data_IF_733024401192
#
_entry.id   IF_733024401192
#
_cell.length_a   1.000
_cell.length_b   1.000
_cell.length_c   1.000
_cell.angle_alpha   90.00
_cell.angle_beta   90.00
_cell.angle_gamma   90.00
#
_symmetry.space_group_name_H-M   'P 1'
#
loop_
_entity.id
_entity.type
_entity.pdbx_description
1 polymer ?
#
# COMPACT_ATOMS: atom_id res chain seq x y z
N UNK A 1 -12.96 -13.91 29.81
CA UNK A 1 -13.46 -15.04 29.00
C UNK A 1 -12.59 -14.78 27.60
N UNK A 2 -11.85 -14.80 26.61
CA UNK A 2 -11.27 -15.04 25.78
C UNK A 2 -11.99 -16.27 25.14
N UNK A 3 -13.23 -16.15 24.75
CA UNK A 3 -13.88 -17.24 23.61
C UNK A 3 -12.94 -17.23 22.04
N UNK A 4 -12.30 -18.24 21.84
CA UNK A 4 -11.49 -18.63 20.91
C UNK A 4 -12.88 -18.26 19.70
N UNK A 5 -12.33 -17.76 18.75
CA UNK A 5 -13.55 -16.76 17.73
C UNK A 5 -13.91 -18.44 16.89
N UNK A 6 -15.36 -18.35 17.14
CA UNK A 6 -16.41 -18.78 16.36
C UNK A 6 -16.06 -18.74 14.96
N UNK A 7 -16.01 -19.93 14.10
CA UNK A 7 -16.14 -20.13 12.61
C UNK A 7 -16.95 -19.25 12.00
N UNK A 8 -16.43 -18.20 11.18
CA UNK A 8 -16.90 -17.30 9.86
C UNK A 8 -17.17 -18.08 9.21
N UNK A 9 -18.94 -18.21 8.47
CA UNK A 9 -19.28 -18.57 7.01
C UNK A 9 -19.72 -17.35 6.25
N UNK A 10 -19.01 -17.11 5.38
CA UNK A 10 -19.71 -16.89 3.95
C UNK A 10 -20.33 -17.86 3.13
N UNK A 11 -21.72 -17.79 2.64
CA UNK A 11 -22.30 -18.61 1.89
C UNK A 11 -22.96 -17.45 0.69
N UNK A 12 -22.52 -18.54 -0.54
CA UNK A 12 -23.32 -18.14 -1.48
C UNK A 12 -22.40 -16.29 -1.86
N UNK A 13 -21.50 -16.57 -1.62
CA UNK A 13 -20.60 -15.72 -2.37
C UNK A 13 -19.96 -15.76 -3.54
N UNK A 14 -19.96 -14.82 -4.86
CA UNK A 14 -19.03 -14.91 -5.41
C UNK A 14 -17.34 -14.58 -4.98
N UNK A 15 -16.08 -15.16 -4.98
CA UNK A 15 -15.25 -15.01 -4.48
C UNK A 15 -14.16 -14.73 -5.46
N UNK A 16 -13.36 -13.12 -6.00
CA UNK A 16 -12.33 -13.04 -6.52
C UNK A 16 -11.18 -12.77 -5.27
N UNK A 17 -10.30 -14.46 -5.57
CA UNK A 17 -9.51 -14.90 -5.33
C UNK A 17 -8.07 -13.96 -5.42
N UNK A 18 -7.62 -13.49 -6.54
CA UNK A 18 -6.64 -12.58 -6.41
C UNK A 18 -5.46 -13.42 -7.34
N UNK A 19 -5.58 -14.56 -7.62
CA UNK A 19 -4.62 -15.40 -8.19
C UNK A 19 -4.69 -15.47 -9.61
N UNK A 20 -6.09 -15.22 -9.91
CA UNK A 20 -5.90 -15.55 -11.46
C UNK A 20 -7.40 -14.05 -11.84
N UNK A 21 -7.55 -13.74 -12.59
CA UNK A 21 -9.14 -12.67 -12.90
C UNK A 21 -10.50 -13.38 -13.20
N UNK A 22 -10.30 -14.53 -13.09
CA UNK A 22 -11.47 -15.61 -12.86
C UNK A 22 -12.20 -15.22 -11.30
N UNK A 23 -13.32 -15.51 -11.74
CA UNK A 23 -14.37 -15.62 -10.43
C UNK A 23 -14.53 -16.85 -9.91
N UNK A 24 -15.07 -17.12 -8.94
CA UNK A 24 -15.81 -18.33 -8.51
C UNK A 24 -17.38 -17.83 -7.88
N UNK A 25 -18.21 -18.43 -8.69
CA UNK A 25 -19.53 -18.30 -8.41
C UNK A 25 -19.93 -19.09 -7.16
N UNK A 26 -20.54 -18.38 -6.33
CA UNK A 26 -21.21 -19.55 -5.64
C UNK A 26 -20.85 -20.28 -4.90
N UNK A 27 -19.64 -19.82 -3.90
CA UNK A 27 -19.12 -20.14 -2.37
C UNK A 27 -19.55 -20.49 -1.51
N UNK A 28 -19.30 -21.13 -0.70
CA UNK A 28 -18.73 -20.99 0.99
C UNK A 28 -17.45 -20.84 0.90
N UNK A 29 -17.20 -19.87 1.99
CA UNK A 29 -15.91 -19.84 2.98
C UNK A 29 -15.79 -19.27 4.17
N UNK A 30 -15.21 -20.64 4.60
CA UNK A 30 -15.09 -20.55 6.01
C UNK A 30 -13.84 -19.92 6.71
N UNK A 31 -13.92 -19.75 7.69
CA UNK A 31 -12.92 -18.73 8.69
C UNK A 31 -12.43 -19.07 9.85
N UNK A 32 -11.41 -20.04 10.67
CA UNK A 32 -11.27 -19.89 11.44
C UNK A 32 -10.25 -19.49 12.18
N UNK A 33 -10.03 -19.11 12.94
CA UNK A 33 -8.34 -18.59 13.70
C UNK A 33 -8.04 -17.70 12.77
N UNK A 34 -8.61 -16.64 12.06
CA UNK A 34 -7.85 -15.62 11.56
C UNK A 34 -7.36 -15.98 10.06
N UNK A 35 -7.86 -17.34 9.95
CA UNK A 35 -7.53 -18.03 8.48
C UNK A 35 -8.69 -18.51 7.54
N UNK A 36 -8.41 -19.22 6.51
CA UNK A 36 -9.23 -19.48 5.82
C UNK A 36 -9.32 -20.58 5.75
N UNK A 37 -10.23 -21.29 6.49
CA UNK A 37 -10.25 -22.81 6.37
C UNK A 37 -10.74 -23.57 5.38
N UNK A 38 -11.70 -23.14 4.49
CA UNK A 38 -12.03 -24.02 3.56
C UNK A 38 -12.94 -22.87 2.35
N UNK A 39 -13.04 -23.27 1.36
CA UNK A 39 -13.56 -22.59 0.31
C UNK A 39 -14.34 -23.50 -1.10
N UNK A 40 -14.99 -23.79 -1.16
CA UNK A 40 -16.25 -24.74 -1.22
C UNK A 40 -17.18 -24.62 -2.18
N UNK A 41 -17.75 -24.98 -3.42
CA UNK A 41 -19.51 -24.91 -3.68
C UNK A 41 -20.17 -24.90 -2.39
N UNK A 42 -21.21 -23.79 -2.78
CA UNK A 42 -22.68 -23.84 -1.62
C UNK A 42 -23.00 -24.86 -1.40
N UNK A 43 -23.62 -25.27 -0.34
CA UNK A 43 -24.08 -26.49 -0.13
C UNK A 43 -23.37 -27.98 -0.19
N UNK A 44 -22.27 -27.73 -0.50
CA UNK A 44 -21.48 -29.13 -0.60
C UNK A 44 -21.33 -30.00 0.52
N UNK A 45 -20.85 -29.49 1.60
CA UNK A 45 -20.43 -29.62 2.80
C UNK A 45 -21.48 -29.14 4.14
N UNK A 46 -22.32 -29.58 5.05
CA UNK A 46 -22.22 -28.64 6.17
C UNK A 46 -21.85 -27.88 7.21
N UNK A 47 -22.42 -26.63 7.13
CA UNK A 47 -21.60 -25.69 7.90
C UNK A 47 -21.05 -26.14 9.24
N UNK A 48 -19.96 -25.52 9.92
CA UNK A 48 -19.21 -25.83 11.42
C UNK A 48 -20.73 -25.15 12.21
N UNK A 49 -20.99 -26.09 13.04
CA UNK A 49 -22.01 -25.72 14.18
C UNK A 49 -21.54 -24.54 15.18
N UNK A 50 -20.49 -24.04 15.17
CA UNK A 50 -20.35 -22.78 15.80
C UNK A 50 -20.12 -21.70 14.86
N UNK A 51 -20.38 -21.93 13.64
CA UNK A 51 -20.32 -20.68 12.35
C UNK A 51 -21.28 -19.93 12.82
N UNK A 52 -20.37 -18.49 12.40
CA UNK A 52 -21.06 -17.03 12.22
C UNK A 52 -21.87 -17.04 10.74
N UNK A 53 -22.81 -17.19 10.60
CA UNK A 53 -23.05 -17.65 9.04
C UNK A 53 -23.55 -16.21 8.71
N UNK A 54 -22.82 -15.95 7.22
CA UNK A 54 -23.17 -14.44 6.83
C UNK A 54 -23.32 -14.65 5.44
N UNK A 55 -24.98 -14.16 4.95
CA UNK A 55 -24.85 -14.40 3.45
C UNK A 55 -24.56 -14.00 2.52
N UNK A 56 -24.32 -14.18 1.58
CA UNK A 56 -23.26 -13.12 0.79
C UNK A 56 -23.92 -13.16 -0.73
N UNK A 57 -25.67 -13.86 -0.58
CA UNK A 57 -26.22 -13.86 -2.23
C UNK A 57 -25.84 -12.75 -2.89
N UNK A 58 -25.39 -12.79 -4.39
CA UNK A 58 -25.19 -11.02 -4.95
C UNK A 58 -24.27 -10.54 -4.81
N UNK A 59 -23.69 -10.84 -3.71
CA UNK A 59 -22.38 -9.99 -3.31
C UNK A 59 -20.92 -10.98 -3.48
N UNK A 60 -20.00 -10.01 -3.31
CA UNK A 60 -18.32 -10.65 -3.83
C UNK A 60 -17.94 -10.36 -2.55
N UNK A 61 -17.32 -11.55 -2.57
CA UNK A 61 -16.18 -11.40 -1.24
C UNK A 61 -14.29 -11.95 -2.03
N UNK A 62 -13.55 -10.61 -1.74
CA UNK A 62 -12.19 -10.15 -2.07
C UNK A 62 -11.25 -10.18 -0.80
N UNK A 63 -10.14 -10.15 -0.93
CA UNK A 63 -8.92 -9.60 -0.41
C UNK A 63 -9.30 -8.54 0.16
N UNK A 64 -9.12 -7.97 1.45
CA UNK A 64 -9.33 -6.40 2.02
C UNK A 64 -8.03 -5.42 1.48
N UNK A 65 -8.33 -4.20 1.54
CA UNK A 65 -7.56 -3.78 0.71
C UNK A 65 -6.10 -2.95 1.85
N UNK A 66 -4.88 -3.11 1.03
CA UNK A 66 -4.02 -2.88 1.70
C UNK A 66 -3.57 -1.42 1.07
N UNK A 67 -3.20 -0.74 2.08
CA UNK A 67 -2.78 0.94 1.61
C UNK A 67 -1.15 0.95 2.13
N UNK A 68 -0.55 0.84 0.75
CA UNK A 68 1.35 0.50 0.76
C UNK A 68 1.85 1.82 0.72
N UNK A 69 1.08 3.19 1.36
CA UNK A 69 1.79 4.31 1.94
C UNK A 69 1.14 5.25 2.76
N UNK A 70 1.25 5.42 3.56
CA UNK A 70 0.31 6.21 4.80
C UNK A 70 1.17 6.91 6.13
N UNK A 71 0.68 7.52 6.57
CA UNK A 71 1.65 8.42 7.43
C UNK A 71 0.43 8.30 8.70
N UNK A 72 0.51 7.44 9.96
CA UNK A 72 -0.37 6.85 10.46
C UNK A 72 -1.10 7.65 11.29
N UNK A 73 -2.19 8.07 11.67
CA UNK A 73 -2.63 9.02 12.96
C UNK A 73 -3.75 8.00 13.46
N UNK A 74 -3.65 8.25 15.11
CA UNK A 74 -4.32 7.26 15.83
C UNK A 74 -6.09 7.66 16.07
N UNK A 75 -6.33 8.74 15.25
CA UNK A 75 -7.75 9.20 14.50
C UNK A 75 -8.48 8.44 13.78
N UNK A 76 -7.22 8.20 12.96
CA UNK A 76 -7.41 7.69 11.57
C UNK A 76 -8.09 6.28 11.18
N UNK A 77 -7.34 5.49 11.98
CA UNK A 77 -7.69 4.14 12.44
C UNK A 77 -9.20 3.60 12.08
N UNK A 78 -10.28 4.37 12.49
CA UNK A 78 -11.64 4.34 11.86
C UNK A 78 -12.05 4.29 10.73
N UNK A 79 -10.86 5.20 9.97
CA UNK A 79 -11.46 5.49 9.03
C UNK A 79 -11.04 4.28 7.56
N UNK A 80 -9.48 3.97 7.65
CA UNK A 80 -9.33 2.59 7.22
C UNK A 80 -10.22 1.35 6.90
N UNK A 81 -10.26 1.38 7.96
CA UNK A 81 -11.58 -0.16 8.29
C UNK A 81 -12.45 0.10 7.39
N UNK A 82 -13.01 1.20 7.36
CA UNK A 82 -14.31 1.97 6.85
C UNK A 82 -14.36 1.95 5.58
N UNK A 83 -13.42 2.07 5.09
CA UNK A 83 -13.02 1.87 3.86
C UNK A 83 -12.03 0.52 2.83
N UNK A 84 -12.69 -0.84 3.45
CA UNK A 84 -11.94 -2.21 3.73
C UNK A 84 -11.00 -2.24 3.59
N UNK A 85 -10.02 -1.86 4.42
CA UNK A 85 -8.76 -1.38 4.45
C UNK A 85 -8.46 -2.13 5.33
N UNK A 86 -7.49 -3.51 6.15
CA UNK A 86 -7.38 -4.41 6.79
C UNK A 86 -5.73 -4.19 7.36
N UNK A 87 -4.77 -3.79 6.12
CA UNK A 87 -3.51 -3.50 6.48
C UNK A 87 -3.16 -2.44 5.71
N UNK A 88 -2.04 -1.78 6.41
CA UNK A 88 -1.54 -0.77 6.18
C UNK A 88 -0.13 -0.31 6.01
N UNK A 89 0.54 -0.05 5.05
CA UNK A 89 2.23 0.19 5.15
C UNK A 89 2.61 1.82 5.60
N UNK A 90 2.89 1.93 6.98
CA UNK A 90 3.57 3.09 7.38
C UNK A 90 4.24 3.66 7.28
N UNK A 91 4.76 4.80 6.64
CA UNK A 91 6.25 4.93 5.73
C UNK A 91 6.85 6.39 6.75
N UNK A 92 6.72 6.51 7.58
CA UNK A 92 7.21 7.13 8.39
C UNK A 92 7.29 6.91 9.84
N UNK A 93 8.04 5.86 10.23
CA UNK A 93 7.87 5.33 12.10
C UNK A 93 8.55 6.26 12.74
N UNK A 94 7.94 6.62 13.88
CA UNK A 94 8.04 7.04 15.01
C UNK A 94 7.61 6.65 16.42
N UNK A 95 7.94 6.52 17.62
CA UNK A 95 7.77 6.17 18.93
C UNK A 95 5.92 6.33 19.11
N UNK A 96 5.20 7.32 17.81
CA UNK A 96 3.77 7.18 18.54
C UNK A 96 3.20 5.80 17.34
N UNK A 97 4.09 5.77 16.46
CA UNK A 97 3.34 4.56 15.44
C UNK A 97 3.66 3.36 16.20
N UNK A 98 4.76 3.26 17.04
CA UNK A 98 5.46 1.95 17.59
C UNK A 98 4.15 1.83 18.95
N UNK A 99 3.67 3.04 19.74
CA UNK A 99 2.53 2.28 20.64
C UNK A 99 1.33 2.32 19.55
N UNK A 100 0.79 2.82 18.67
CA UNK A 100 -0.58 2.65 17.44
C UNK A 100 -0.35 1.63 17.55
N UNK A 101 0.97 0.91 17.03
CA UNK A 101 1.17 -0.77 16.31
C UNK A 101 0.23 -1.80 17.62
N UNK A 102 1.54 -1.69 18.99
CA UNK A 102 1.54 -2.71 19.75
C UNK A 102 -0.09 -2.21 20.46
N UNK A 103 -0.68 -1.39 20.70
CA UNK A 103 -2.01 -1.11 21.29
C UNK A 103 -2.87 -2.07 19.90
N UNK A 104 -2.94 -2.30 18.66
CA UNK A 104 -3.83 -2.86 17.96
C UNK A 104 -3.27 -3.95 17.71
N UNK A 105 -2.22 -4.26 17.88
CA UNK A 105 -1.24 -5.98 18.27
C UNK A 105 -2.32 -6.49 19.49
N UNK A 106 -1.97 -5.46 20.56
CA UNK A 106 -2.77 -6.26 22.26
C UNK A 106 -4.46 -6.16 22.11
N UNK A 107 -5.08 -6.19 20.89
CA UNK A 107 -6.06 -5.54 20.70
C UNK A 107 -6.81 -5.02 21.86
N UNK A 108 -5.59 -3.67 22.43
CA UNK A 108 -6.06 -2.47 23.00
C UNK A 108 -7.07 -1.61 21.94
N UNK A 109 -6.67 -1.47 20.85
CA UNK A 109 -7.80 -0.40 20.14
C UNK A 109 -7.79 -1.46 18.70
N UNK A 110 -8.81 -0.83 17.90
CA UNK A 110 -9.23 -1.75 16.95
C UNK A 110 -8.34 -0.83 15.71
N UNK A 111 -7.84 -1.33 14.80
CA UNK A 111 -7.40 -0.24 13.94
C UNK A 111 -6.63 -1.74 12.72
N UNK A 112 -6.36 -1.15 11.03
CA UNK A 112 -5.16 -2.29 10.20
C UNK A 112 -4.57 -2.85 11.25
N UNK A 113 -3.71 -3.65 10.18
CA UNK A 113 -2.77 -4.31 10.62
C UNK A 113 -1.58 -3.82 9.76
N UNK A 114 -0.28 -3.17 11.02
CA UNK A 114 1.00 -2.22 10.87
C UNK A 114 1.71 -2.66 10.59
N UNK A 115 2.60 -2.49 8.94
CA UNK A 115 3.47 -2.59 8.67
C UNK A 115 4.23 -1.11 8.81
N UNK A 116 4.97 -1.39 9.46
CA UNK A 116 5.69 0.18 9.23
C UNK A 116 8.06 0.20 8.81
N UNK A 117 8.28 1.50 7.95
CA UNK A 117 9.75 1.53 8.51
C UNK A 117 9.97 2.22 9.46
N UNK A 118 11.36 2.44 9.78
CA UNK A 118 11.83 3.43 10.29
C UNK A 118 11.38 5.20 10.10
N UNK A 119 11.34 5.76 11.27
CA UNK A 119 11.99 7.13 10.65
C UNK A 119 12.53 7.80 9.59
N UNK A 120 12.04 8.44 9.04
CA UNK A 120 13.62 9.00 7.57
C UNK A 120 14.61 9.40 7.95
N UNK A 121 15.72 9.03 7.48
CA UNK A 121 16.82 9.00 7.01
C UNK A 121 16.89 10.02 6.34
N UNK A 122 17.19 11.40 5.93
CA UNK A 122 17.21 12.69 5.95
C UNK A 122 18.80 13.64 5.86
N UNK A 123 18.86 14.55 4.65
CA UNK A 123 20.07 15.80 5.20
C UNK A 123 19.28 16.48 5.59
N UNK A 124 20.27 18.07 6.04
CA UNK A 124 19.32 19.08 6.35
C UNK A 124 18.97 20.57 5.29
N UNK A 125 17.98 20.96 5.32
CA UNK A 125 16.96 21.03 6.92
C UNK A 125 16.32 19.87 6.46
N UNK A 126 15.46 19.13 7.38
CA UNK A 126 14.97 18.30 7.73
C UNK A 126 13.35 18.65 7.06
N UNK A 127 12.65 17.89 6.65
CA UNK A 127 11.46 18.43 6.07
C UNK A 127 10.01 18.34 7.04
N UNK A 128 10.04 16.97 7.90
CA UNK A 128 9.67 16.29 8.81
C UNK A 128 10.15 16.31 10.16
N UNK A 129 9.27 16.18 11.30
CA UNK A 129 9.39 16.03 12.73
C UNK A 129 9.92 14.29 12.75
N UNK A 130 11.11 14.50 13.66
CA UNK A 130 11.30 12.86 13.82
C UNK A 130 12.23 12.26 12.90
N UNK A 131 13.13 13.16 11.79
CA UNK A 131 14.23 12.82 10.98
C UNK A 131 15.21 12.59 11.99
N UNK A 132 16.05 11.69 11.49
CA UNK A 132 16.97 11.30 12.01
C UNK A 132 18.38 11.93 10.86
N UNK A 133 18.91 13.02 11.07
CA UNK A 133 19.93 13.24 10.06
C UNK A 133 20.79 12.79 9.93
N UNK A 134 21.72 12.69 8.39
CA UNK A 134 22.96 12.17 8.25
C UNK A 134 23.49 12.85 6.93
N UNK A 135 23.69 13.84 7.55
CA UNK A 135 24.36 15.15 6.80
C UNK A 135 26.19 14.76 6.70
N UNK A 136 26.50 14.04 7.59
CA UNK A 136 27.94 13.25 7.47
C UNK A 136 27.84 11.92 7.00
N UNK A 137 28.34 11.23 5.95
CA UNK A 137 28.23 9.83 5.26
C UNK A 137 28.73 8.92 6.34
N UNK A 138 29.95 9.49 7.54
CA UNK A 138 30.25 8.58 8.70
C UNK A 138 29.29 8.51 9.51
N UNK A 139 27.97 9.55 9.56
CA UNK A 139 26.90 9.00 10.88
C UNK A 139 25.98 7.97 10.19
N UNK A 140 25.91 7.44 9.26
CA UNK A 140 25.24 6.83 8.36
C UNK A 140 25.45 5.73 9.07
N UNK A 141 26.74 4.55 10.00
CA UNK A 141 26.52 3.66 10.33
C UNK A 141 26.05 3.65 11.63
N UNK A 142 25.87 4.48 12.12
CA UNK A 142 25.40 5.52 13.68
C UNK A 142 24.13 5.26 13.67
N UNK A 143 23.81 6.05 12.36
CA UNK A 143 21.90 6.03 12.60
C UNK A 143 21.36 4.64 11.92
N UNK A 144 21.75 4.11 10.67
CA UNK A 144 21.34 2.33 10.68
C UNK A 144 21.54 1.51 12.12
N UNK A 145 22.50 2.04 12.89
CA UNK A 145 22.23 1.34 14.07
C UNK A 145 21.13 1.33 15.08
N UNK A 146 21.13 3.05 14.88
CA UNK A 146 19.64 3.04 15.58
C UNK A 146 18.74 2.91 15.05
N UNK A 147 18.05 2.42 14.18
CA UNK A 147 17.07 2.32 13.36
C UNK A 147 17.17 0.75 13.95
N UNK A 148 17.99 -0.10 13.45
CA UNK A 148 18.19 -1.86 14.14
C UNK A 148 17.80 -2.15 15.44
N UNK A 149 17.95 -0.86 16.35
CA UNK A 149 17.79 -1.06 18.28
C UNK A 149 16.63 -0.68 18.61
N UNK A 150 16.73 0.19 17.55
CA UNK A 150 14.64 0.29 17.40
C UNK A 150 13.56 -0.87 17.04
N UNK A 151 14.30 -1.71 16.87
CA UNK A 151 13.46 -2.49 16.13
C UNK A 151 12.81 -2.33 14.31
N UNK A 152 13.10 -1.33 14.09
CA UNK A 152 12.35 -1.39 12.55
C UNK A 152 12.95 -1.67 11.76
N UNK A 153 11.62 -2.83 10.86
CA UNK A 153 12.21 -3.65 9.95
C UNK A 153 12.91 -3.53 8.79
N UNK A 154 12.50 -1.81 8.49
CA UNK A 154 13.43 -1.69 6.95
C UNK A 154 13.83 0.14 7.09
N UNK A 155 15.01 0.57 6.78
CA UNK A 155 14.71 1.94 6.66
C UNK A 155 13.89 2.85 5.47
N UNK A 156 13.24 4.00 6.03
CA UNK A 156 12.69 5.10 4.79
C UNK A 156 14.14 5.79 4.52
N UNK A 157 14.83 5.98 3.77
CA UNK A 157 15.41 6.94 2.80
C UNK A 157 14.52 8.32 2.22
N UNK A 158 15.07 9.72 2.32
CA UNK A 158 14.19 10.40 2.17
C UNK A 158 14.90 11.82 0.85
N UNK A 159 14.94 12.99 0.55
CA UNK A 159 15.06 13.62 -0.10
C UNK A 159 16.37 13.99 0.10
N UNK A 160 16.42 14.98 1.34
CA UNK A 160 17.69 15.91 1.32
C UNK A 160 18.80 15.21 1.55
N UNK A 161 19.40 13.50 1.44
CA UNK A 161 20.68 13.10 1.32
C UNK A 161 21.41 13.38 0.37
N UNK A 162 22.65 14.04 0.76
CA UNK A 162 23.61 13.80 -0.22
C UNK A 162 24.09 12.49 -1.15
N UNK A 163 24.54 12.30 -1.99
CA UNK A 163 25.18 11.33 -2.66
C UNK A 163 26.00 10.23 -1.91
N UNK A 164 27.17 10.65 -0.90
CA UNK A 164 27.82 10.01 -0.22
C UNK A 164 27.22 9.78 1.12
N UNK A 165 25.94 10.32 1.50
CA UNK A 165 25.86 10.32 2.82
C UNK A 165 24.10 9.07 2.26
N UNK A 166 23.44 9.33 1.30
CA UNK A 166 22.77 7.63 1.04
C UNK A 166 23.44 6.80 0.53
N UNK A 167 24.39 6.30 -0.17
CA UNK A 167 25.35 5.38 -0.46
C UNK A 167 26.44 4.71 0.82
N UNK A 168 26.79 5.48 2.34
CA UNK A 168 27.13 5.10 2.85
C UNK A 168 25.72 4.62 3.81
N UNK A 169 24.75 4.98 3.86
CA UNK A 169 23.33 4.28 4.61
C UNK A 169 23.05 2.97 3.62
N UNK A 170 23.14 3.52 1.86
CA UNK A 170 22.96 1.90 1.52
C UNK A 170 23.87 0.65 1.74
N UNK A 171 25.27 0.95 1.92
CA UNK A 171 26.06 0.09 2.64
C UNK A 171 26.14 -0.48 3.86
N UNK A 172 25.92 0.23 4.75
CA UNK A 172 25.74 -0.26 5.98
C UNK A 172 23.95 -0.86 6.47
N UNK A 173 22.92 -0.76 5.64
CA UNK A 173 21.78 -1.57 5.60
C UNK A 173 21.87 -3.09 5.05
N UNK A 174 23.32 -3.03 3.57
CA UNK A 174 23.30 -4.17 2.85
C UNK A 174 24.14 -5.15 4.25
N UNK A 175 25.00 -4.55 5.19
CA UNK A 175 26.17 -5.53 5.84
C UNK A 175 24.90 -6.03 6.90
N UNK A 176 23.83 -5.40 7.16
CA UNK A 176 22.40 -5.59 8.01
C UNK A 176 21.59 -6.52 7.31
N UNK A 177 21.98 -6.51 6.05
CA UNK A 177 20.18 -7.28 5.09
C UNK A 177 19.14 -6.46 5.47
N UNK A 178 19.25 -5.04 5.64
CA UNK A 178 18.04 -4.21 5.90
C UNK A 178 17.31 -4.22 4.51
N UNK A 179 16.47 -4.18 4.27
CA UNK A 179 15.92 -3.22 3.01
C UNK A 179 15.56 -1.75 3.24
N UNK A 180 15.78 -1.02 2.81
CA UNK A 180 15.86 0.69 2.46
C UNK A 180 14.80 0.73 1.20
N UNK A 181 13.57 1.80 1.22
CA UNK A 181 13.11 2.12 0.37
C UNK A 181 12.35 4.12 0.77
N UNK A 182 11.96 4.41 0.08
CA UNK A 182 11.28 5.90 -0.14
C UNK A 182 11.83 6.59 -1.18
N UNK A 183 12.29 8.08 -0.82
CA UNK A 183 12.28 8.94 -2.00
C UNK A 183 14.01 8.48 -2.68
N UNK A 184 13.86 9.03 -3.90
CA UNK A 184 15.42 8.77 -4.72
C UNK A 184 15.92 9.90 -4.61
N UNK A 185 16.82 10.19 -3.42
CA UNK A 185 17.29 11.81 -3.13
C UNK A 185 17.74 12.83 -4.05
N UNK A 186 17.52 14.05 -3.79
CA UNK A 186 17.68 14.82 -4.95
C UNK A 186 19.27 14.93 -5.52
N UNK A 187 20.02 14.65 -4.25
CA UNK A 187 21.30 14.53 -5.02
C UNK A 187 21.95 13.52 -5.93
N UNK A 188 20.40 12.52 -5.84
CA UNK A 188 20.95 11.29 -6.59
C UNK A 188 20.08 10.89 -7.39
N UNK A 189 20.51 9.93 -9.02
CA UNK A 189 20.14 9.70 -9.84
C UNK A 189 18.85 8.00 -9.63
N UNK A 190 17.66 8.44 -10.42
CA UNK A 190 16.85 7.03 -10.54
C UNK A 190 17.82 5.97 -10.51
N UNK A 191 19.08 5.75 -11.88
CA UNK A 191 19.28 5.08 -11.96
C UNK A 191 20.47 4.49 -11.18
N UNK A 192 21.32 4.88 -10.16
CA UNK A 192 21.81 4.65 -9.15
C UNK A 192 21.27 4.32 -7.91
N UNK A 193 20.26 4.60 -7.73
CA UNK A 193 19.44 4.00 -6.71
C UNK A 193 18.66 2.73 -7.02
N UNK A 194 18.43 2.60 -8.56
CA UNK A 194 18.15 1.12 -8.66
C UNK A 194 19.04 0.13 -8.74
N UNK A 195 20.10 0.64 -9.11
CA UNK A 195 21.49 -0.44 -9.02
C UNK A 195 22.24 -0.56 -7.62
N UNK A 196 21.56 0.83 -6.59
CA UNK A 196 22.40 0.07 -5.26
C UNK A 196 20.98 -0.53 -4.98
N UNK A 197 19.98 -0.90 -5.47
CA UNK A 197 18.87 -2.04 -4.93
C UNK A 197 17.58 -1.27 -4.11
N UNK A 198 17.56 -0.08 -3.93
CA UNK A 198 16.57 0.46 -3.19
C UNK A 198 15.16 -0.14 -3.53
N UNK A 199 14.40 -0.72 -2.46
CA UNK A 199 13.23 -1.76 -2.68
C UNK A 199 12.02 -1.52 -3.61
N UNK A 200 11.59 -0.26 -2.43
CA UNK A 200 10.41 0.92 -3.26
C UNK A 200 10.83 2.09 -3.64
N UNK A 201 10.97 2.52 -4.81
CA UNK A 201 10.57 4.16 -4.99
C UNK A 201 8.89 4.47 -4.79
N UNK A 202 8.92 5.47 -3.84
CA UNK A 202 7.85 6.17 -3.69
C UNK A 202 7.25 7.79 -4.16
N UNK A 203 6.09 7.57 -5.01
CA UNK A 203 5.74 9.17 -5.64
C UNK A 203 6.14 8.93 -6.86
N UNK A 204 6.74 8.24 -7.48
CA UNK A 204 7.48 8.34 -8.64
C UNK A 204 8.49 9.01 -8.39
N UNK A 205 9.36 9.37 -7.83
CA UNK A 205 10.56 10.32 -7.34
C UNK A 205 11.77 9.75 -7.94
N UNK A 206 12.38 10.93 -8.69
CA UNK A 206 13.74 10.47 -9.42
C UNK A 206 13.56 10.26 -10.71
N UNK A 207 12.37 9.38 -10.75
CA UNK A 207 11.63 9.43 -12.27
C UNK A 207 11.32 10.57 -12.58
N UNK A 208 10.49 11.67 -12.69
CA UNK A 208 10.70 13.02 -12.52
C UNK A 208 11.27 13.82 -13.21
N UNK A 209 12.66 13.58 -12.48
CA UNK A 209 14.35 14.44 -13.02
C UNK A 209 14.70 13.66 -14.18
N UNK A 210 14.62 12.58 -14.67
CA UNK A 210 15.04 11.71 -15.68
C UNK A 210 14.01 12.22 -16.53
N UNK A 211 12.68 12.38 -16.84
CA UNK A 211 11.99 12.40 -18.18
C UNK A 211 11.50 13.72 -17.87
N UNK A 212 11.77 15.01 -17.65
CA UNK A 212 11.49 15.96 -17.78
C UNK A 212 12.29 16.73 -18.47
N UNK A 213 11.60 17.46 -19.31
CA UNK A 213 12.75 18.88 -20.41
C UNK A 213 12.91 20.17 -19.57
N UNK A 214 12.04 20.21 -18.34
CA UNK A 214 12.21 21.47 -17.69
C UNK A 214 13.12 21.30 -16.59
N UNK A 215 13.60 22.30 -16.02
CA UNK A 215 14.26 22.60 -15.07
C UNK A 215 13.39 22.27 -13.70
N UNK A 216 13.37 21.74 -12.55
CA UNK A 216 12.78 21.45 -11.82
C UNK A 216 12.43 19.90 -11.17
N UNK A 217 11.58 19.60 -9.69
CA UNK A 217 11.79 18.15 -9.66
C UNK A 217 10.40 18.27 -8.82
N UNK A 218 9.99 17.30 -8.42
CA UNK A 218 8.44 16.77 -7.90
C UNK A 218 7.45 17.11 -8.57
N UNK A 219 6.18 17.43 -8.23
CA UNK A 219 4.90 17.56 -9.29
C UNK A 219 5.18 18.05 -10.81
N UNK A 220 5.80 19.62 -10.50
CA UNK A 220 5.80 20.38 -11.70
C UNK A 220 7.34 19.84 -12.34
N UNK A 221 7.65 18.87 -12.35
CA UNK A 221 8.42 18.15 -13.65
C UNK A 221 7.79 16.98 -14.07
N UNK A 222 6.72 16.92 -13.85
CA UNK A 222 5.61 16.00 -14.51
C UNK A 222 5.09 16.76 -15.42
N UNK A 223 4.88 18.29 -15.85
CA UNK A 223 4.04 19.08 -16.52
C UNK A 223 4.32 18.87 -18.04
N UNK A 224 5.92 19.02 -18.41
CA UNK A 224 6.47 18.78 -19.76
C UNK A 224 7.91 17.23 -19.19
N UNK A 225 7.42 16.08 -20.12
CA UNK A 225 8.37 15.17 -19.92
C UNK A 225 8.58 14.72 -21.80
N UNK A 226 9.52 13.96 -21.83
CA UNK A 226 10.20 13.55 -22.69
C UNK A 226 9.62 11.84 -22.45
N UNK A 227 8.53 11.21 -23.42
CA UNK A 227 8.04 9.68 -23.30
C UNK A 227 9.21 8.82 -24.22
N UNK A 228 9.84 9.08 -24.91
CA UNK A 228 10.98 8.51 -25.03
C UNK A 228 12.22 7.84 -24.34
N UNK A 229 12.08 8.23 -22.98
CA UNK A 229 12.58 7.92 -21.96
C UNK A 229 12.18 6.74 -21.08
N UNK A 230 11.21 6.39 -21.61
CA UNK A 230 10.07 5.48 -20.39
C UNK A 230 10.48 4.58 -20.56
N UNK A 231 11.04 4.00 -21.78
CA UNK A 231 10.83 2.55 -21.96
C UNK A 231 12.15 1.92 -21.32
N UNK A 232 13.25 3.02 -21.21
CA UNK A 232 14.25 1.95 -20.69
C UNK A 232 14.68 2.45 -19.25
N UNK A 233 14.25 3.41 -18.83
CA UNK A 233 13.76 3.15 -17.34
C UNK A 233 12.70 2.59 -16.84
N UNK A 234 11.65 1.87 -17.41
CA UNK A 234 11.60 1.11 -16.68
C UNK A 234 11.83 -0.56 -17.21
N UNK A 235 12.77 -0.60 -17.97
CA UNK A 235 13.63 -2.13 -18.00
C UNK A 235 14.26 -2.01 -17.16
N UNK A 236 14.75 -0.72 -16.99
CA UNK A 236 16.35 -0.59 -15.75
C UNK A 236 15.33 -1.07 -14.11
N UNK A 237 14.32 -0.48 -13.99
CA UNK A 237 13.32 -0.64 -12.94
C UNK A 237 13.48 -2.31 -12.57
N UNK A 238 12.78 -2.76 -13.92
CA UNK A 238 12.24 -4.29 -14.04
C UNK A 238 13.74 -5.13 -13.31
N UNK A 239 14.72 -4.45 -14.28
CA UNK A 239 16.49 -5.57 -13.81
C UNK A 239 16.60 -5.04 -12.20
N UNK A 240 16.05 -4.40 -11.76
CA UNK A 240 16.43 -4.21 -10.25
C UNK A 240 15.72 -4.56 -9.64
N UNK A 241 14.39 -5.23 -10.01
CA UNK A 241 13.44 -6.01 -8.86
C UNK A 241 12.97 -4.92 -8.29
N UNK A 242 12.88 -3.15 -8.43
CA UNK A 242 12.14 -2.28 -7.49
C UNK A 242 10.78 -1.76 -7.58
N UNK A 243 10.09 -1.97 -6.79
CA UNK A 243 8.63 -2.20 -6.73
C UNK A 243 8.55 -0.31 -6.76
N UNK A 244 7.18 -0.02 -7.15
CA UNK A 244 7.17 1.67 -7.42
C UNK A 244 5.30 1.52 -6.93
N UNK A 245 5.49 2.32 -5.90
CA UNK A 245 4.29 3.17 -5.17
C UNK A 245 3.78 4.51 -5.46
N UNK A 246 3.10 4.52 -7.10
CA UNK A 246 3.00 5.89 -7.36
C UNK A 246 1.89 6.84 -6.61
N UNK A 247 1.31 6.83 -6.08
CA UNK A 247 0.35 7.86 -5.35
C UNK A 247 -0.28 8.71 -5.83
N UNK A 248 -1.16 8.01 -6.47
CA UNK A 248 -1.35 9.04 -7.91
C UNK A 248 -2.68 10.07 -7.23
N UNK A 249 -3.52 9.73 -6.46
CA UNK A 249 -4.64 10.41 -5.85
C UNK A 249 -4.38 11.64 -4.81
N UNK A 250 -2.92 11.47 -4.43
CA UNK A 250 -2.05 12.63 -3.51
C UNK A 250 -1.93 13.55 -4.81
N UNK A 251 -0.95 12.99 -5.88
CA UNK A 251 -0.33 13.64 -6.88
C UNK A 251 -1.74 14.55 -7.65
N UNK A 252 -2.81 14.24 -7.90
CA UNK A 252 -3.76 14.73 -8.57
C UNK A 252 -4.27 16.01 -7.54
N UNK A 253 -4.10 16.07 -6.38
CA UNK A 253 -4.69 16.89 -5.47
C UNK A 253 -3.57 18.15 -5.82
N UNK A 254 -2.49 17.26 -5.39
CA UNK A 254 -1.22 18.59 -5.41
C UNK A 254 -1.17 19.03 -6.78
N UNK A 255 -1.18 18.80 -7.87
CA UNK A 255 -1.56 19.31 -8.72
C UNK A 255 -2.50 20.75 -9.26
N UNK A 256 -3.75 20.40 -8.29
CA UNK A 256 -4.30 22.15 -8.13
C UNK A 256 -3.99 23.11 -7.71
N UNK A 257 -2.40 22.90 -7.32
CA UNK A 257 -1.63 24.47 -7.05
C UNK A 257 -0.93 24.78 -8.71
N UNK A 258 -1.23 24.20 -9.77
CA UNK A 258 -0.94 25.05 -10.74
C UNK A 258 -1.66 24.99 -11.86
N UNK A 259 -1.21 25.74 -12.89
CA UNK A 259 -2.14 25.94 -13.86
C UNK A 259 -3.20 24.98 -14.18
N UNK A 260 -4.22 25.28 -14.90
CA UNK A 260 -5.40 23.94 -15.73
C UNK A 260 -4.57 23.03 -16.60
N UNK A 261 -3.78 24.24 -17.45
CA UNK A 261 -2.81 23.26 -18.79
C UNK A 261 -1.80 22.72 -17.73
N UNK A 262 -0.97 22.83 -16.84
CA UNK A 262 -0.01 22.25 -16.28
C UNK A 262 -0.42 21.12 -15.86
N UNK A 263 -1.59 21.23 -14.58
CA UNK A 263 -2.09 19.95 -14.11
C UNK A 263 -2.59 19.06 -15.21
N UNK A 264 -3.44 19.30 -16.36
CA UNK A 264 -3.67 18.40 -16.92
C UNK A 264 -2.16 17.42 -17.77
N UNK A 265 -1.62 17.96 -18.30
CA UNK A 265 0.09 17.80 -18.67
C UNK A 265 0.70 16.62 -17.49
N UNK A 266 0.64 17.40 -16.01
CA UNK A 266 1.16 16.75 -15.04
C UNK A 266 0.45 15.50 -14.47
N UNK A 267 -1.01 15.50 -14.78
CA UNK A 267 -1.80 14.34 -14.34
C UNK A 267 -2.11 12.73 -15.83
N UNK A 268 -1.55 13.66 -17.19
CA UNK A 268 -1.35 12.33 -18.01
C UNK A 268 -0.13 12.27 -18.32
N UNK A 269 0.41 13.03 -17.97
CA UNK A 269 2.41 12.42 -17.91
C UNK A 269 2.50 11.49 -17.30
N UNK A 270 2.02 11.40 -15.82
CA UNK A 270 1.71 10.71 -14.67
C UNK A 270 1.47 8.93 -15.03
N UNK A 271 -0.20 9.25 -15.51
CA UNK A 271 -0.66 7.82 -15.78
C UNK A 271 0.04 7.54 -17.12
N UNK A 272 0.39 8.09 -17.97
CA UNK A 272 1.55 7.48 -19.30
C UNK A 272 2.57 6.75 -18.72
N UNK A 273 3.15 7.37 -18.11
CA UNK A 273 4.44 6.67 -16.95
C UNK A 273 3.84 5.20 -16.57
N UNK A 274 3.19 5.43 -15.10
CA UNK A 274 2.15 4.05 -14.78
C UNK A 274 1.77 3.37 -15.82
N UNK A 275 0.89 3.68 -16.95
CA UNK A 275 0.81 2.72 -18.03
C UNK A 275 2.13 1.76 -18.60
N UNK A 276 3.10 2.50 -18.95
CA UNK A 276 4.17 1.99 -19.29
C UNK A 276 5.19 0.99 -18.44
N UNK A 277 4.82 1.57 -16.91
CA UNK A 277 5.28 0.51 -16.09
C UNK A 277 4.60 -0.86 -15.73
N UNK A 278 3.26 -0.94 -15.85
CA UNK A 278 2.46 -1.98 -16.16
C UNK A 278 2.76 -2.78 -17.54
N UNK A 279 2.58 -1.63 -18.82
CA UNK A 279 2.57 -2.75 -20.00
C UNK A 279 4.01 -3.50 -20.18
N UNK A 280 5.31 -3.24 -19.44
CA UNK A 280 6.52 -4.19 -19.66
C UNK A 280 6.30 -5.05 -18.12
N UNK A 281 5.29 -5.03 -17.32
CA UNK A 281 5.20 -5.94 -16.35
C UNK A 281 6.30 -5.47 -15.02
N UNK A 282 6.54 -4.07 -14.70
CA UNK A 282 7.32 -3.69 -13.13
C UNK A 282 6.25 -3.58 -12.32
N UNK A 283 7.07 -3.98 -10.89
CA UNK A 283 6.38 -4.34 -10.04
C UNK A 283 5.17 -3.19 -8.87
N UNK A 284 4.24 -3.12 -8.78
CA UNK A 284 3.32 -1.74 -8.46
C UNK A 284 2.73 -2.17 -7.52
N UNK A 285 2.68 -1.30 -6.34
CA UNK A 285 2.33 -1.03 -4.92
C UNK A 285 1.07 -0.11 -5.61
N UNK A 286 -0.43 -0.12 -4.62
CA UNK A 286 -1.66 0.95 -4.57
C UNK A 286 -1.01 1.45 -3.18
N UNK A 287 -0.86 3.04 -2.97
CA UNK A 287 -0.82 4.25 -1.85
C UNK A 287 -1.07 4.97 -2.08
N UNK A 288 -1.65 5.66 -0.71
CA UNK A 288 -2.39 7.11 -1.21
C UNK A 288 -1.62 8.32 -0.29
N UNK A 289 -0.44 8.05 0.25
CA UNK A 289 0.29 8.85 1.23
C UNK A 289 -0.77 9.86 1.97
N UNK A 290 -1.65 9.42 2.84
CA UNK A 290 -2.74 9.87 3.17
C UNK A 290 -1.98 9.74 4.73
N UNK A 291 -2.54 10.84 5.82
CA UNK A 291 -2.03 11.26 6.47
C UNK A 291 -1.53 12.82 6.48
N UNK A 292 -1.55 13.34 5.61
CA UNK A 292 -0.37 14.61 5.56
C UNK A 292 -1.65 15.97 5.27
N UNK A 293 -2.76 15.72 5.20
CA UNK A 293 -3.43 16.65 5.35
C UNK A 293 -4.05 16.74 3.53
N UNK A 294 -3.61 16.48 3.11
CA UNK A 294 -3.63 16.34 1.23
C UNK A 294 -5.16 15.43 0.56
N UNK A 295 -4.84 14.35 1.27
CA UNK A 295 -6.12 13.48 0.80
C UNK A 295 -6.60 12.28 2.08
N UNK A 296 -7.59 12.45 2.36
CA UNK A 296 -8.53 11.70 3.14
C UNK A 296 -8.49 10.15 3.42
N UNK A 297 -7.65 9.99 4.84
CA UNK A 297 -7.18 8.32 4.68
C UNK A 297 -8.69 7.56 4.81
N UNK A 298 -8.02 6.47 4.45
CA UNK A 298 -8.67 5.28 3.96
C UNK A 298 -9.46 5.71 2.32
N UNK A 299 -10.75 6.66 2.53
CA UNK A 299 -11.40 6.79 0.94
C UNK A 299 -10.56 6.90 -0.18
N UNK A 300 -9.54 7.97 -0.28
CA UNK A 300 -8.19 7.89 -1.22
C UNK A 300 -8.09 7.20 -1.55
N UNK A 301 -7.57 5.31 -1.06
CA UNK A 301 -7.41 4.48 -1.49
C UNK A 301 -8.09 3.86 -2.91
N UNK A 302 -9.72 3.79 -2.68
CA UNK A 302 -10.24 3.80 -3.86
C UNK A 302 -10.39 4.99 -5.13
N UNK A 303 -10.02 6.47 -4.37
CA UNK A 303 -9.35 7.20 -5.34
C UNK A 303 -8.11 6.80 -6.36
N UNK A 304 -6.79 6.10 -5.46
CA UNK A 304 -5.76 5.53 -6.41
C UNK A 304 -6.05 4.62 -6.96
N UNK A 305 -6.65 3.54 -6.65
CA UNK A 305 -7.40 2.47 -8.09
C UNK A 305 -8.11 3.27 -8.98
N UNK A 306 -8.89 3.89 -8.79
CA UNK A 306 -9.14 4.64 -9.73
C UNK A 306 -8.57 5.03 -10.76
N UNK A 307 -7.10 5.88 -10.42
CA UNK A 307 -6.43 6.93 -10.53
C UNK A 307 -5.67 6.12 -11.43
N UNK A 308 -5.39 4.45 -11.49
CA UNK A 308 -4.70 3.10 -11.95
C UNK A 308 -5.10 2.91 -12.80
N UNK A 309 -6.58 2.77 -12.51
CA UNK A 309 -7.18 2.51 -13.61
C UNK A 309 -7.43 3.17 -14.55
N UNK A 310 -7.55 4.55 -14.69
CA UNK A 310 -7.43 5.43 -15.61
C UNK A 310 -5.60 5.47 -15.99
N UNK A 311 -4.83 5.21 -15.62
CA UNK A 311 -3.75 5.16 -16.07
C UNK A 311 -3.80 3.80 -17.32
N UNK A 312 -4.34 3.15 -17.40
CA UNK A 312 -4.46 1.83 -18.29
C UNK A 312 -4.80 0.33 -17.60
N UNK A 313 -4.48 0.43 -16.38
CA UNK A 313 -4.67 -0.63 -15.21
C UNK A 313 -5.96 -1.36 -15.93
N UNK A 314 -6.05 -2.52 -15.77
CA UNK A 314 -7.56 -3.49 -15.89
C UNK A 314 -7.88 -3.68 -14.46
N UNK A 315 -9.00 -3.01 -14.26
CA UNK A 315 -9.36 -3.44 -12.79
C UNK A 315 -8.60 -4.25 -11.81
N UNK A 316 -8.61 -5.48 -12.14
CA UNK A 316 -7.99 -6.85 -11.35
C UNK A 316 -6.49 -6.33 -11.28
N UNK A 317 -5.78 -5.59 -12.07
CA UNK A 317 -4.10 -5.15 -12.05
C UNK A 317 -4.02 -4.00 -10.91
N UNK A 318 -5.06 -2.96 -11.07
CA UNK A 318 -5.38 -2.03 -9.91
C UNK A 318 -5.32 -2.76 -8.42
N UNK A 319 -6.39 -3.59 -8.41
CA UNK A 319 -6.88 -4.61 -6.94
C UNK A 319 -5.39 -5.56 -6.68
N UNK A 320 -4.62 -5.90 -7.76
CA UNK A 320 -3.28 -6.66 -7.06
C UNK A 320 -2.67 -6.04 -6.49
N UNK A 321 -2.40 -4.91 -6.83
CA UNK A 321 -1.49 -3.43 -6.72
C UNK A 321 -2.05 -3.25 -5.33
N UNK A 322 -3.36 -3.42 -4.97
CA UNK A 322 -3.53 -3.09 -3.12
C UNK A 322 -3.97 -4.37 -2.53
N UNK A 323 -3.62 -5.69 -3.18
CA UNK A 323 -4.00 -6.74 -2.16
C UNK A 323 -3.01 -7.85 -2.34
N UNK A 324 -2.56 -8.56 -3.22
CA UNK A 324 -2.00 -9.74 -3.72
C UNK A 324 -0.61 -9.15 -3.56
N UNK A 325 0.03 -8.04 -5.27
CA UNK A 325 1.38 -7.87 -4.75
C UNK A 325 1.83 -7.15 -3.21
N UNK A 326 1.27 -5.96 -2.90
CA UNK A 326 0.93 -5.51 -1.51
C UNK A 326 1.65 -6.56 -0.24
N UNK A 327 0.69 -8.05 -0.75
CA UNK A 327 0.92 -9.34 0.40
C UNK A 327 2.39 -9.55 0.37
N UNK A 328 3.12 -9.93 -1.13
CA UNK A 328 4.16 -10.01 -1.44
C UNK A 328 5.40 -9.28 -1.20
N UNK A 329 5.39 -7.96 -0.84
CA UNK A 329 5.88 -7.18 -1.20
C UNK A 329 6.57 -6.80 0.82
N UNK A 330 5.25 -7.52 1.16
CA UNK A 330 5.29 -7.29 3.07
C UNK A 330 6.06 -8.57 3.17
N UNK A 331 6.05 -9.67 2.21
CA UNK A 331 6.63 -10.95 2.98
C UNK A 331 5.57 -11.81 3.63
N UNK A 332 4.21 -11.37 3.39
CA UNK A 332 3.59 -12.20 4.33
C UNK A 332 2.54 -13.41 3.59
N UNK A 333 2.81 -14.17 3.83
CA UNK A 333 2.68 -16.02 3.15
C UNK A 333 0.88 -15.48 2.74
N UNK A 334 0.57 -15.64 1.57
CA UNK A 334 -1.13 -15.67 1.40
C UNK A 334 -2.09 -14.52 1.46
N UNK A 335 -1.08 -13.30 2.53
CA UNK A 335 -1.69 -11.98 2.08
C UNK A 335 -2.05 -11.46 0.91
N UNK A 336 -3.61 -10.73 0.75
CA UNK A 336 -4.10 -10.21 -0.38
C UNK A 336 -4.47 -11.13 -1.06
N UNK A 337 -4.78 -12.33 -0.76
CA UNK A 337 -5.84 -13.18 -1.45
C UNK A 337 -6.52 -14.22 -1.10
N UNK A 338 -7.76 -14.57 -1.60
CA UNK A 338 -9.03 -16.10 -0.71
C UNK A 338 -8.09 -17.38 -1.46
N UNK A 339 -7.75 -17.92 -0.44
CA UNK A 339 -6.82 -18.91 -0.61
C UNK A 339 -7.03 -19.99 0.72
N UNK A 340 -7.32 -21.15 0.67
CA UNK A 340 -7.22 -21.70 2.01
C UNK A 340 -5.68 -21.86 2.61
N UNK A 341 -5.48 -21.32 4.26
CA UNK A 341 -4.78 -21.10 4.47
C UNK A 341 -3.89 -19.74 4.71
N UNK A 342 -4.49 -18.98 4.00
CA UNK A 342 -4.34 -17.29 4.14
C UNK A 342 -4.56 -17.17 5.07
N UNK A 343 -3.93 -15.15 5.68
CA UNK A 343 -5.16 -14.72 6.51
C UNK A 343 -6.44 -14.27 6.09
N UNK A 344 -7.35 -14.11 6.73
CA UNK A 344 -8.67 -14.29 6.35
C UNK A 344 -8.88 -12.97 7.07
N UNK A 345 -8.43 -11.70 5.92
CA UNK A 345 -8.68 -10.49 6.03
C UNK A 345 -9.29 -10.06 4.59
N UNK A 346 -10.19 -10.06 4.75
CA UNK A 346 -11.79 -10.15 3.68
C UNK A 346 -12.71 -9.12 3.88
N UNK A 347 -12.87 -8.47 2.51
CA UNK A 347 -13.97 -7.51 2.17
C UNK A 347 -14.89 -8.17 1.36
N UNK A 348 -16.50 -7.96 2.31
CA UNK A 348 -17.56 -8.37 1.55
C UNK A 348 -18.59 -7.14 0.53
N UNK A 349 -18.26 -6.89 -0.44
CA UNK A 349 -18.87 -6.04 -1.63
C UNK A 349 -19.92 -6.34 -2.20
N UNK A 350 -21.25 -5.11 -1.94
CA UNK A 350 -22.71 -5.05 -2.89
C UNK A 350 -22.22 -5.01 -4.46
N UNK A 351 -20.81 -5.27 -4.61
CA UNK A 351 -20.90 -5.04 -6.23
C UNK A 351 -19.41 -5.87 -6.90
N UNK A 352 -19.54 -6.29 -7.85
CA UNK A 352 -17.78 -6.70 -8.64
C UNK A 352 -17.10 -5.60 -8.54
N UNK A 353 -15.81 -5.79 -8.25
CA UNK A 353 -14.64 -4.65 -8.42
C UNK A 353 -13.72 -5.09 -9.40
N UNK A 354 -14.10 -6.42 -10.32
CA UNK A 354 -13.67 -6.49 -11.66
C UNK A 354 -14.28 -6.31 -12.52
N UNK A 355 -15.76 -5.63 -12.39
CA UNK A 355 -16.49 -5.36 -13.48
C UNK A 355 -16.48 -3.83 -13.94
N UNK A 356 -16.15 -3.34 -12.13
CA UNK A 356 -15.98 -1.58 -12.34
C UNK A 356 -15.23 -1.49 -10.80
N UNK A 357 -14.39 -1.01 -11.01
CA UNK A 357 -13.29 -0.43 -9.47
C UNK A 357 -13.99 0.10 -8.28
N UNK A 358 -15.19 1.38 -8.79
CA UNK A 358 -15.50 1.93 -8.12
C UNK A 358 -16.68 0.54 -6.59
N UNK A 359 -16.78 -0.41 -7.82
CA UNK A 359 -17.79 -1.29 -6.67
C UNK A 359 -16.42 -1.61 -5.38
N UNK A 360 -15.36 -1.07 -5.22
CA UNK A 360 -14.78 -1.33 -3.97
C UNK A 360 -15.04 -0.20 -3.09
N UNK A 361 -15.66 0.29 -2.85
CA UNK A 361 -16.46 1.32 -2.31
C UNK A 361 -17.45 0.94 -1.86
N UNK A 362 -18.17 -0.27 -2.62
CA UNK A 362 -19.75 -0.38 -1.94
C UNK A 362 -19.51 -1.82 -0.97
N UNK A 363 -19.05 -1.21 0.69
CA UNK A 363 -18.48 -2.19 1.42
C UNK A 363 -19.59 -2.57 2.06
N UNK A 364 -20.16 -4.10 2.16
CA UNK A 364 -21.00 -4.49 2.91
C UNK A 364 -20.58 -5.23 4.32
N UNK A 365 -19.22 -5.27 4.28
CA UNK A 365 -18.13 -5.37 5.63
C UNK A 365 -16.70 -6.08 5.10
N UNK A 366 -16.39 -6.34 6.28
CA UNK A 366 -14.72 -6.61 6.59
C UNK A 366 -14.42 -8.18 7.48
N UNK A 367 -13.77 -8.27 7.31
CA UNK A 367 -12.55 -9.00 8.45
C UNK A 367 -11.49 -8.53 8.56
N UNK A 368 -11.43 -8.65 9.81
CA UNK A 368 -9.98 -8.40 10.44
C UNK A 368 -9.42 -9.07 11.68
N UNK A 369 -8.23 -9.50 11.48
CA UNK A 369 -7.37 -10.73 12.68
C UNK A 369 -8.82 -11.69 13.07
N UNK A 370 -9.62 -12.02 12.12
CA UNK A 370 -10.46 -13.21 12.13
C UNK A 370 -11.90 -12.42 13.15
N UNK A 371 -12.13 -11.32 13.28
CA UNK A 371 -13.57 -10.79 13.67
C UNK A 371 -14.18 -9.92 11.89
N UNK A 372 -15.59 -10.63 12.19
CA UNK A 372 -16.65 -9.67 11.31
C UNK A 372 -16.75 -8.51 11.71
N UNK A 373 -16.67 -7.61 10.64
CA UNK A 373 -17.83 -5.66 11.36
C UNK A 373 -18.45 -6.07 9.68
N UNK A 374 -19.49 -5.80 9.84
CA UNK A 374 -20.82 -5.51 9.23
C UNK A 374 -20.70 -4.13 8.52
N UNK A 375 -21.32 -3.80 7.50
CA UNK A 375 -21.59 -1.78 7.53
C UNK A 375 -21.60 -1.67 8.32
N UNK A 376 -23.42 -1.61 9.26
CA UNK A 376 -23.40 -0.83 10.21
C UNK A 376 -22.20 -0.89 11.14
N UNK A 377 -21.62 -2.10 12.00
CA UNK A 377 -20.59 -1.75 12.51
C UNK A 377 -19.46 -1.10 12.38
N UNK A 378 -19.13 -0.97 10.70
CA UNK A 378 -18.03 0.20 10.54
C UNK A 378 -18.16 1.52 10.32
N UNK A 379 -19.33 1.28 10.25
CA UNK A 379 -19.96 3.07 10.13
C UNK A 379 -20.03 3.65 11.81
N UNK A 380 -20.48 2.48 12.82
CA UNK A 380 -20.21 3.52 13.91
C UNK A 380 -19.27 3.43 14.71
N UNK A 381 -17.78 3.09 13.88
CA UNK A 381 -16.91 3.21 14.32
C UNK A 381 -16.19 4.57 14.90
N UNK A 382 -15.84 5.44 15.44
CA UNK A 382 -15.76 6.26 15.37
C UNK A 382 -16.36 7.50 16.18
N UNK A 383 -17.78 7.23 16.22
CA UNK A 383 -18.84 8.30 16.00
C UNK A 383 -19.06 8.15 17.80
N UNK A 384 -18.34 8.07 18.21
CA UNK A 384 -18.66 8.62 20.05
C UNK A 384 -17.05 9.72 20.37
#
# INVERSE_FOLDING_TARGET
>A
VVHAPAAIAFTNVRVVSMISESRLDDQTVVIRDGRIESIEPSGSNPLPVDATVIGGRGRVLAPALIDMHVHLLRADLPLYLKAGIATVRNMWGHSAVAAIKRDIESGATLGPTVHSVSNGLDGSPPRWPATRLVNDPRDAETAVQEMVAAGWPALKVYQQLSAESYDSIVAAAKRRNMDFMGHVPTAVTVLHALESGQRSIEHLSGYDRAVTRRQGMGTFAWADVDPSRFGELVRRTIEAGTWNCPTMAIFVELSRNHTASDRASIIANRRLFVAELQRQGARLLAGTDAGIDVVSPGSSMHDELRELVAAGLTPYHALRAATKDAGEFLRVPGLGTVTVGAPAELVLLDGDPLASIENTRRIAGLTVRGSWYSAAALAALGSR
#
